data_IF_954467566231
#
_entry.id   IF_954467566231
#
_cell.length_a   1.000
_cell.length_b   1.000
_cell.length_c   1.000
_cell.angle_alpha   90.00
_cell.angle_beta   90.00
_cell.angle_gamma   90.00
#
_symmetry.space_group_name_H-M   'P 1'
#
loop_
_entity.id
_entity.type
_entity.pdbx_description
1 polymer ?
#
# COMPACT_ATOMS: atom_id res chain seq x y z
N UNK A 1 81.05 17.77 -21.38
CA UNK A 1 83.11 17.60 -21.58
C UNK A 1 83.19 19.55 -21.78
N UNK A 2 84.10 19.63 -20.60
CA UNK A 2 84.96 20.86 -20.63
C UNK A 2 84.44 22.03 -21.73
N UNK A 3 84.66 23.63 -21.15
CA UNK A 3 84.93 24.01 -19.97
C UNK A 3 85.34 25.65 -20.16
N UNK A 4 85.59 25.93 -18.89
CA UNK A 4 86.00 26.92 -18.15
C UNK A 4 86.83 28.04 -19.45
N UNK A 5 87.19 29.59 -19.22
CA UNK A 5 88.05 30.26 -19.69
C UNK A 5 87.38 31.82 -18.90
N UNK A 6 88.28 32.42 -18.04
CA UNK A 6 89.44 32.92 -17.24
C UNK A 6 89.62 33.75 -18.78
N UNK A 7 89.97 35.44 -17.80
CA UNK A 7 90.50 36.41 -18.95
C UNK A 7 90.30 37.30 -18.65
N UNK A 8 91.15 38.09 -17.84
CA UNK A 8 91.58 39.56 -17.35
C UNK A 8 91.86 40.71 -18.00
N UNK A 9 92.07 42.00 -17.83
CA UNK A 9 92.78 42.76 -17.58
C UNK A 9 93.22 43.77 -18.88
N UNK A 10 92.48 45.42 -19.51
CA UNK A 10 93.36 46.07 -18.17
C UNK A 10 93.15 47.50 -18.51
N UNK A 11 94.14 48.64 -18.07
CA UNK A 11 93.76 49.77 -17.97
C UNK A 11 94.05 50.65 -18.73
N UNK A 12 94.33 52.13 -18.07
CA UNK A 12 95.06 53.25 -18.41
C UNK A 12 94.04 54.25 -19.38
N UNK A 13 94.48 55.45 -19.46
CA UNK A 13 94.64 56.58 -18.64
C UNK A 13 94.29 57.97 -18.83
N UNK A 14 93.86 59.24 -18.72
CA UNK A 14 94.53 60.02 -18.00
C UNK A 14 94.17 61.00 -17.15
N UNK A 15 94.33 62.04 -15.98
CA UNK A 15 95.17 62.42 -15.88
C UNK A 15 94.57 64.21 -16.29
N UNK A 16 94.02 65.14 -15.37
CA UNK A 16 94.34 66.03 -14.32
C UNK A 16 93.35 67.09 -13.98
N UNK A 17 93.41 67.65 -12.54
CA UNK A 17 94.19 67.58 -11.46
C UNK A 17 93.55 68.53 -10.29
N UNK A 18 93.90 68.57 -9.28
CA UNK A 18 94.18 69.15 -7.93
C UNK A 18 92.85 69.65 -7.25
N UNK A 19 92.09 69.54 -6.12
CA UNK A 19 92.40 68.78 -4.76
C UNK A 19 92.01 69.48 -3.97
N UNK A 20 92.42 68.88 -2.53
CA UNK A 20 91.79 69.58 -1.07
C UNK A 20 90.86 68.15 -0.75
N UNK A 21 90.67 67.63 0.63
CA UNK A 21 90.05 66.40 1.49
C UNK A 21 88.78 66.78 2.11
N UNK A 22 87.79 66.18 1.85
CA UNK A 22 87.44 66.11 3.15
C UNK A 22 85.63 64.98 3.12
N UNK A 23 85.66 64.16 4.22
CA UNK A 23 84.94 62.96 4.02
C UNK A 23 83.41 62.72 4.03
N UNK A 24 82.25 62.20 3.11
CA UNK A 24 81.51 61.60 2.61
C UNK A 24 80.58 61.59 4.03
N UNK A 25 78.90 62.10 3.67
CA UNK A 25 77.93 61.06 4.43
C UNK A 25 76.69 61.59 3.25
N UNK A 26 76.44 60.75 2.28
CA UNK A 26 74.99 60.83 1.90
C UNK A 26 74.47 59.46 2.18
N UNK A 27 73.78 59.28 3.44
CA UNK A 27 72.67 58.22 3.13
C UNK A 27 71.79 58.16 2.30
N UNK A 28 71.94 56.62 1.46
CA UNK A 28 70.53 56.76 0.62
C UNK A 28 69.27 55.78 1.18
N UNK A 29 67.94 56.69 1.23
CA UNK A 29 66.63 56.02 1.77
C UNK A 29 66.65 54.56 1.17
N UNK A 30 66.84 53.69 1.86
CA UNK A 30 66.58 52.48 1.33
C UNK A 30 64.73 52.26 2.15
N UNK A 31 63.75 51.94 0.94
CA UNK A 31 62.55 51.72 1.10
C UNK A 31 62.63 50.37 2.09
N UNK A 32 62.13 50.41 3.74
CA UNK A 32 62.78 49.36 4.14
C UNK A 32 60.92 48.46 3.58
N UNK A 33 60.50 47.64 3.41
CA UNK A 33 59.63 46.92 2.99
C UNK A 33 59.23 46.28 4.44
N UNK A 34 58.43 46.88 5.39
CA UNK A 34 57.90 46.53 6.95
C UNK A 34 57.51 44.83 6.88
N UNK A 35 58.92 44.02 7.31
CA UNK A 35 58.28 42.93 7.23
C UNK A 35 57.09 42.67 8.42
N UNK A 36 55.74 42.21 7.65
CA UNK A 36 54.62 42.20 8.81
C UNK A 36 54.61 41.16 9.89
N UNK A 37 55.05 40.99 11.13
CA UNK A 37 54.97 40.20 11.64
C UNK A 37 53.55 39.69 12.26
N UNK A 38 53.32 38.92 11.80
CA UNK A 38 51.94 37.90 12.51
C UNK A 38 51.52 37.55 13.54
N UNK A 39 50.86 38.50 14.42
CA UNK A 39 50.53 37.91 16.14
C UNK A 39 50.41 36.91 16.16
N UNK A 40 50.80 35.91 17.09
CA UNK A 40 50.35 34.64 16.77
C UNK A 40 48.72 34.71 17.57
N UNK A 41 47.73 33.59 17.35
CA UNK A 41 46.81 33.95 17.59
C UNK A 41 46.30 32.89 18.01
N UNK A 42 45.57 32.40 18.92
CA UNK A 42 44.81 30.98 19.32
C UNK A 42 43.32 31.30 18.57
N UNK A 43 42.77 29.92 17.78
CA UNK A 43 41.32 30.34 17.34
C UNK A 43 40.67 28.61 17.25
N UNK A 44 39.80 28.94 17.94
CA UNK A 44 39.16 27.74 17.65
C UNK A 44 38.20 27.37 17.18
N UNK A 45 37.57 26.61 16.86
CA UNK A 45 35.95 26.26 16.35
C UNK A 45 34.90 27.10 16.44
N UNK A 46 34.79 27.97 17.30
CA UNK A 46 33.92 29.17 18.01
C UNK A 46 34.66 30.38 17.04
N UNK A 47 35.78 30.44 16.60
CA UNK A 47 36.28 31.66 15.70
C UNK A 47 36.54 32.70 16.62
N UNK A 48 38.20 33.23 16.08
CA UNK A 48 38.64 34.21 16.46
C UNK A 48 39.38 35.18 15.98
N UNK A 49 38.73 36.38 16.25
CA UNK A 49 39.58 37.90 15.86
C UNK A 49 40.77 38.12 16.40
N UNK A 50 41.99 38.63 15.13
CA UNK A 50 43.29 38.61 15.67
C UNK A 50 43.11 40.22 14.92
N UNK A 51 43.91 40.96 15.43
CA UNK A 51 43.74 42.93 15.35
C UNK A 51 45.50 43.01 15.40
N UNK A 52 45.44 44.03 14.49
CA UNK A 52 46.64 44.96 14.75
C UNK A 52 46.13 46.13 13.73
N UNK A 53 47.34 47.24 14.33
CA UNK A 53 47.11 48.52 13.67
C UNK A 53 47.18 48.15 12.22
N UNK A 54 47.57 47.29 11.29
CA UNK A 54 47.81 47.07 10.04
C UNK A 54 47.35 46.00 9.20
N UNK A 55 46.64 45.27 9.73
CA UNK A 55 45.22 43.90 9.65
C UNK A 55 44.35 43.35 10.41
N UNK A 56 43.23 43.44 10.38
CA UNK A 56 42.56 42.20 11.01
C UNK A 56 42.43 41.36 10.30
N UNK A 57 42.18 40.10 10.85
CA UNK A 57 41.67 39.05 10.63
C UNK A 57 41.05 38.12 11.53
N UNK A 58 39.72 37.73 10.64
CA UNK A 58 38.85 36.50 11.49
C UNK A 58 39.20 35.39 10.40
N UNK A 59 39.48 34.30 11.70
CA UNK A 59 39.61 32.81 11.39
C UNK A 59 38.68 31.74 11.91
N UNK A 60 38.84 31.38 11.90
CA UNK A 60 38.15 29.99 12.86
C UNK A 60 39.13 28.78 12.11
N UNK A 61 39.56 27.33 13.41
CA UNK A 61 39.95 26.31 12.84
C UNK A 61 38.60 25.59 12.87
N UNK A 62 38.33 25.19 11.27
CA UNK A 62 37.32 24.56 10.88
C UNK A 62 36.69 24.93 9.49
N UNK A 63 35.41 24.13 8.71
CA UNK A 63 34.29 24.97 8.93
C UNK A 63 33.19 25.72 9.67
N UNK A 64 32.92 26.73 9.15
CA UNK A 64 31.43 27.06 9.96
C UNK A 64 30.64 26.43 10.51
N UNK A 65 30.76 25.56 11.42
CA UNK A 65 30.06 24.88 11.98
C UNK A 65 29.26 25.22 13.36
N UNK A 66 27.82 24.95 14.02
CA UNK A 66 27.50 25.16 15.40
C UNK A 66 28.15 24.71 16.46
N UNK A 67 27.76 25.30 17.89
CA UNK A 67 28.12 24.93 19.01
C UNK A 67 27.31 24.86 19.38
N UNK A 68 28.16 23.38 20.06
CA UNK A 68 26.95 22.49 21.32
C UNK A 68 27.58 22.81 22.39
N UNK A 69 26.92 23.12 23.44
CA UNK A 69 27.49 22.81 24.80
C UNK A 69 27.15 21.24 25.70
N UNK A 70 26.21 20.39 24.93
CA UNK A 70 25.48 19.11 24.99
C UNK A 70 26.33 18.40 25.10
N UNK A 71 26.93 17.79 26.37
CA UNK A 71 27.72 16.41 26.15
C UNK A 71 27.95 15.27 25.25
N UNK A 72 26.66 14.67 24.16
CA UNK A 72 26.06 14.24 23.27
C UNK A 72 26.21 14.60 22.19
N UNK A 73 26.64 15.60 21.87
CA UNK A 73 27.08 16.59 20.39
C UNK A 73 28.59 15.35 19.53
N UNK A 74 27.68 15.07 18.41
CA UNK A 74 28.77 14.88 17.40
C UNK A 74 28.78 15.61 15.98
N UNK A 75 30.13 16.41 16.38
CA UNK A 75 30.21 17.50 14.98
C UNK A 75 30.35 16.51 14.18
N UNK A 76 29.33 16.73 12.83
CA UNK A 76 29.52 16.77 11.09
C UNK A 76 30.14 17.74 10.27
N UNK A 77 31.22 18.13 10.03
CA UNK A 77 32.51 19.34 9.38
C UNK A 77 31.90 19.00 8.04
N UNK A 78 31.64 20.25 7.25
CA UNK A 78 31.68 20.05 5.62
C UNK A 78 30.11 20.08 5.24
N UNK A 79 29.12 19.79 6.07
CA UNK A 79 27.68 20.20 5.52
C UNK A 79 26.93 21.05 6.72
N UNK A 80 26.44 22.13 6.12
CA UNK A 80 25.55 23.21 6.70
C UNK A 80 24.71 22.47 7.96
N UNK A 81 24.38 22.47 9.27
CA UNK A 81 23.89 22.23 9.93
C UNK A 81 22.06 22.41 9.52
N UNK A 82 21.89 21.90 8.46
CA UNK A 82 20.35 21.95 8.25
C UNK A 82 19.81 21.33 9.30
N UNK A 83 18.99 22.30 9.80
CA UNK A 83 18.16 21.48 10.77
C UNK A 83 16.61 21.49 9.91
N UNK A 84 16.52 19.84 9.38
CA UNK A 84 15.19 20.10 8.57
C UNK A 84 14.20 19.42 9.38
N UNK A 85 12.51 20.15 9.09
CA UNK A 85 11.66 19.56 9.70
C UNK A 85 10.83 18.71 8.88
N UNK A 86 9.96 18.11 9.05
CA UNK A 86 9.46 16.97 8.80
C UNK A 86 7.95 18.13 8.25
N UNK A 87 8.05 18.45 6.86
CA UNK A 87 7.01 18.52 6.33
C UNK A 87 5.51 17.76 6.33
N UNK A 88 5.47 17.00 5.07
CA UNK A 88 4.58 16.18 5.23
C UNK A 88 5.21 14.21 5.34
N UNK A 89 4.20 13.21 5.45
CA UNK A 89 4.45 11.95 5.89
C UNK A 89 3.54 11.74 4.86
N UNK A 90 3.85 10.64 3.88
CA UNK A 90 3.40 9.98 2.94
C UNK A 90 3.28 7.89 3.63
N UNK A 91 2.51 7.49 3.53
CA UNK A 91 2.78 6.36 4.13
C UNK A 91 2.01 5.31 3.15
N UNK A 92 2.22 4.01 2.67
CA UNK A 92 1.97 2.87 1.80
C UNK A 92 2.05 1.95 2.26
N UNK A 93 0.67 0.61 2.17
CA UNK A 93 1.21 -0.86 2.57
C UNK A 93 1.68 -1.54 1.05
N UNK A 94 2.74 -2.52 1.15
CA UNK A 94 2.68 -3.07 0.11
C UNK A 94 2.55 -4.68 0.44
N UNK A 95 1.74 -5.38 -0.10
CA UNK A 95 1.04 -5.36 -1.36
C UNK A 95 -0.30 -4.20 -0.45
N UNK A 96 -0.97 -3.44 -1.16
CA UNK A 96 -2.11 -2.24 -0.89
C UNK A 96 -3.45 -3.04 -0.61
N UNK A 97 -2.90 -4.52 -1.29
CA UNK A 97 -4.22 -5.02 -1.25
C UNK A 97 -4.15 -6.58 -0.46
N UNK A 98 -4.47 -6.70 0.59
CA UNK A 98 -4.31 -7.44 2.06
C UNK A 98 -5.25 -8.72 2.27
N UNK A 99 -4.85 -9.90 1.63
CA UNK A 99 -6.28 -10.73 2.07
C UNK A 99 -6.25 -11.05 3.41
N UNK A 100 -7.51 -11.26 3.63
CA UNK A 100 -7.70 -11.75 4.66
C UNK A 100 -6.88 -12.65 5.89
N UNK A 101 -6.88 -12.40 7.18
CA UNK A 101 -5.75 -13.15 7.95
C UNK A 101 -4.65 -13.16 7.43
N UNK A 102 -3.87 -12.16 6.34
CA UNK A 102 -2.90 -12.17 6.14
C UNK A 102 -2.22 -10.94 6.47
N UNK A 103 -1.20 -9.99 6.15
CA UNK A 103 -0.55 -8.94 6.73
C UNK A 103 0.46 -8.44 5.63
N UNK A 104 0.22 -6.85 5.30
CA UNK A 104 1.11 -6.29 4.85
C UNK A 104 1.94 -5.31 5.60
N UNK A 105 3.28 -5.33 4.50
CA UNK A 105 4.71 -4.28 5.41
C UNK A 105 3.79 -3.36 4.88
N UNK A 106 4.01 -1.96 5.87
CA UNK A 106 3.73 -0.44 6.40
C UNK A 106 5.36 0.00 6.17
N UNK A 107 5.14 0.99 5.11
CA UNK A 107 6.11 2.36 4.98
C UNK A 107 5.62 3.85 4.94
N UNK A 108 6.69 4.57 5.29
CA UNK A 108 6.54 6.12 4.52
C UNK A 108 7.34 6.33 3.80
N UNK A 109 7.50 7.62 3.07
CA UNK A 109 8.17 8.59 2.89
C UNK A 109 8.00 10.25 3.59
N UNK A 110 8.82 10.33 4.41
CA UNK A 110 8.81 11.72 4.96
C UNK A 110 9.25 12.98 3.81
N UNK A 111 8.86 14.21 3.67
CA UNK A 111 9.07 15.10 2.79
C UNK A 111 9.59 16.20 3.76
N UNK A 112 11.12 16.17 3.80
CA UNK A 112 11.54 17.81 4.55
C UNK A 112 10.86 19.30 4.16
N UNK A 113 11.00 20.09 4.50
CA UNK A 113 10.95 21.17 4.27
C UNK A 113 11.92 22.45 3.42
N UNK A 114 12.72 21.71 2.83
CA UNK A 114 13.46 21.73 1.91
C UNK A 114 13.27 20.56 0.75
N UNK A 115 12.03 20.21 0.49
CA UNK A 115 11.33 19.24 -0.22
C UNK A 115 12.48 17.85 -0.76
N UNK A 116 13.55 17.95 0.04
CA UNK A 116 13.57 16.53 -0.05
C UNK A 116 13.19 15.43 1.10
N UNK A 117 13.16 14.23 0.09
CA UNK A 117 12.32 12.81 0.45
C UNK A 117 13.64 12.14 1.65
N UNK A 118 13.05 11.30 2.40
CA UNK A 118 13.21 10.33 3.58
C UNK A 118 12.57 9.01 3.53
N UNK A 119 13.25 8.37 2.88
CA UNK A 119 12.47 6.92 3.36
C UNK A 119 12.34 6.34 4.38
N UNK A 120 11.33 6.28 5.02
CA UNK A 120 11.18 5.66 6.21
C UNK A 120 10.53 3.81 6.27
N UNK A 121 11.68 3.01 7.24
CA UNK A 121 11.34 1.94 7.49
C UNK A 121 9.92 1.89 8.49
N UNK A 122 8.77 0.77 8.41
CA UNK A 122 7.70 1.10 8.96
C UNK A 122 8.29 0.51 10.77
N UNK A 123 9.19 0.56 11.21
CA UNK A 123 9.56 0.66 12.74
C UNK A 123 9.86 1.99 13.01
N UNK A 124 10.02 2.94 12.13
CA UNK A 124 10.41 4.57 12.82
C UNK A 124 9.06 5.57 12.66
N UNK A 125 7.87 4.57 12.05
CA UNK A 125 6.25 5.57 11.98
C UNK A 125 6.21 5.15 13.47
N UNK A 126 5.56 5.95 14.66
CA UNK A 126 4.15 5.84 15.39
C UNK A 126 3.35 5.46 14.67
N UNK A 127 2.60 4.42 15.04
CA UNK A 127 1.63 4.28 14.08
C UNK A 127 0.29 3.96 14.91
N UNK A 128 -0.98 4.74 14.85
CA UNK A 128 -1.57 4.78 15.37
C UNK A 128 -2.71 3.55 15.71
N UNK A 129 -3.43 3.34 16.62
CA UNK A 129 -4.53 2.09 16.99
C UNK A 129 -5.10 2.30 15.75
N UNK A 130 -5.03 0.72 15.10
CA UNK A 130 -5.44 0.67 14.04
C UNK A 130 -7.20 0.09 13.74
N UNK A 131 -8.25 0.48 13.30
CA UNK A 131 -9.34 0.42 13.08
C UNK A 131 -9.69 -0.88 12.13
N UNK A 132 -10.72 -1.97 12.81
CA UNK A 132 -11.18 -2.82 11.57
C UNK A 132 -11.19 -2.32 10.09
N UNK A 133 -11.23 -2.98 9.18
CA UNK A 133 -10.44 -4.36 9.02
C UNK A 133 -9.38 -4.89 8.89
N UNK A 134 -8.26 -3.99 9.46
CA UNK A 134 -7.55 -4.31 9.76
C UNK A 134 -7.11 -4.49 11.90
N UNK A 135 -6.62 -5.91 12.12
CA UNK A 135 -6.94 -5.79 13.51
C UNK A 135 -5.58 -5.63 14.20
N UNK A 136 -4.16 -5.77 13.83
CA UNK A 136 -3.28 -4.58 14.51
C UNK A 136 -1.99 -4.19 13.39
N UNK A 137 -1.71 -3.68 14.49
CA UNK A 137 -0.05 -2.98 13.44
C UNK A 137 0.93 -3.04 14.33
N UNK A 138 1.70 -3.90 13.57
CA UNK A 138 3.63 -4.63 14.90
C UNK A 138 3.84 -3.21 15.20
N UNK A 139 4.81 -2.94 16.21
CA UNK A 139 5.76 -1.64 16.22
C UNK A 139 6.94 -1.71 14.55
N UNK A 140 6.80 -2.85 13.95
CA UNK A 140 7.80 -2.75 13.01
C UNK A 140 7.10 -2.41 11.83
N UNK A 141 5.77 -2.02 11.89
CA UNK A 141 5.03 -1.86 10.78
C UNK A 141 4.28 -2.48 9.82
N UNK A 142 4.22 -4.08 10.56
CA UNK A 142 3.12 -5.02 9.78
C UNK A 142 1.79 -4.74 10.23
N UNK A 143 0.92 -4.75 9.22
CA UNK A 143 -0.48 -4.51 9.56
C UNK A 143 -1.06 -6.16 9.03
N UNK A 144 -1.99 -6.32 10.13
CA UNK A 144 -2.30 -7.51 9.70
C UNK A 144 -3.97 -7.00 9.60
N UNK A 145 -4.71 -7.96 8.67
CA UNK A 145 -6.31 -8.45 8.46
C UNK A 145 -6.55 -8.85 9.17
N UNK A 146 -8.12 -8.74 9.77
CA UNK A 146 -8.85 -9.25 10.37
C UNK A 146 -9.78 -10.26 9.10
N UNK A 147 -10.35 -11.02 9.36
CA UNK A 147 -11.51 -11.96 8.90
C UNK A 147 -12.48 -10.99 8.50
N UNK A 148 -13.34 -11.01 7.76
CA UNK A 148 -13.84 -9.76 6.91
C UNK A 148 -15.06 -10.70 6.06
N UNK A 149 -16.49 -10.08 6.32
CA UNK A 149 -17.39 -10.33 5.40
C UNK A 149 -17.66 -10.22 3.90
N UNK A 150 -16.34 -9.34 3.69
CA UNK A 150 -16.47 -8.68 2.28
C UNK A 150 -15.03 -8.02 1.99
N UNK A 151 -14.90 -7.71 0.51
CA UNK A 151 -13.65 -7.00 0.45
C UNK A 151 -13.79 -5.59 1.07
N UNK A 152 -13.64 -5.19 1.79
CA UNK A 152 -13.51 -3.76 2.64
C UNK A 152 -12.09 -2.97 2.51
N UNK A 153 -12.33 -1.51 2.53
CA UNK A 153 -11.22 -0.49 2.27
C UNK A 153 -10.98 -0.28 4.04
N UNK A 154 -9.77 -0.15 4.25
CA UNK A 154 -9.30 0.36 5.14
C UNK A 154 -8.34 1.15 5.44
N UNK A 155 -8.16 1.73 6.42
CA UNK A 155 -7.38 2.88 6.48
C UNK A 155 -6.60 2.99 7.70
N UNK A 156 -4.70 3.30 7.54
CA UNK A 156 -4.38 2.82 8.22
C UNK A 156 -3.37 4.54 8.59
N UNK A 157 -3.47 5.13 10.06
CA UNK A 157 -2.92 5.82 10.46
C UNK A 157 -1.23 6.04 10.68
N UNK A 158 -0.56 6.61 10.46
CA UNK A 158 0.80 6.50 11.32
C UNK A 158 1.27 8.33 11.68
N UNK A 159 2.52 8.56 12.17
CA UNK A 159 2.80 9.68 12.71
C UNK A 159 4.13 9.93 12.40
N UNK A 160 5.06 10.87 11.97
CA UNK A 160 6.56 11.11 12.29
C UNK A 160 7.00 12.40 12.38
N UNK A 161 7.84 12.40 13.45
CA UNK A 161 8.04 13.86 14.06
C UNK A 161 7.10 14.63 14.25
N UNK A 162 5.80 14.04 14.57
CA UNK A 162 4.63 14.83 14.92
C UNK A 162 3.65 14.73 13.94
N UNK A 163 4.08 14.54 12.89
CA UNK A 163 3.39 15.02 11.08
C UNK A 163 2.29 13.96 10.98
N UNK A 164 1.39 13.70 11.00
CA UNK A 164 0.65 12.91 10.20
C UNK A 164 0.84 12.19 9.05
N UNK A 165 0.13 10.84 8.62
CA UNK A 165 0.15 10.22 7.62
C UNK A 165 -0.68 8.99 7.64
N UNK A 166 -1.25 8.53 6.33
CA UNK A 166 -2.37 7.92 6.29
C UNK A 166 -2.14 7.27 5.07
N UNK A 167 -2.48 5.79 4.69
CA UNK A 167 -2.32 4.42 3.28
C UNK A 167 -3.73 4.40 3.53
N UNK A 168 -4.26 4.00 2.19
CA UNK A 168 -5.61 3.15 1.97
C UNK A 168 -5.03 1.83 1.45
N UNK A 169 -5.93 0.92 1.92
CA UNK A 169 -5.46 -0.32 1.91
C UNK A 169 -7.06 -1.56 1.38
N UNK A 170 -6.76 -2.07 1.19
CA UNK A 170 -8.40 -3.05 0.50
C UNK A 170 -8.23 -4.53 1.47
N UNK A 171 -8.95 -4.71 2.24
CA UNK A 171 -8.72 -5.99 2.74
C UNK A 171 -9.76 -6.42 1.47
N UNK A 172 -9.02 -8.31 1.38
CA UNK A 172 -9.75 -8.70 0.32
C UNK A 172 -10.49 -9.96 1.28
N UNK A 173 -11.66 -10.31 0.86
CA UNK A 173 -12.50 -11.57 1.51
C UNK A 173 -12.22 -12.96 0.51
N UNK A 174 -11.41 -13.37 1.30
CA UNK A 174 -10.64 -14.76 0.21
C UNK A 174 -11.50 -16.27 0.62
N UNK A 175 -12.05 -16.10 2.03
CA UNK A 175 -12.80 -17.23 2.45
C UNK A 175 -14.02 -16.93 2.74
N UNK A 176 -14.96 -16.77 1.43
CA UNK A 176 -15.93 -16.74 1.85
C UNK A 176 -17.18 -16.57 3.05
N UNK A 177 -16.60 -18.06 3.74
CA UNK A 177 -18.09 -18.49 4.64
C UNK A 177 -17.38 -18.90 6.05
N UNK A 178 -16.35 -18.00 6.78
CA UNK A 178 -15.66 -17.78 7.84
C UNK A 178 -15.85 -16.47 8.94
N UNK A 179 -16.48 -15.59 8.54
CA UNK A 179 -16.83 -14.29 9.19
C UNK A 179 -17.53 -15.21 10.17
N UNK A 180 -17.45 -14.24 11.67
CA UNK A 180 -18.13 -14.78 13.10
C UNK A 180 -19.28 -15.57 12.62
N UNK A 181 -20.56 -15.30 13.26
CA UNK A 181 -21.80 -16.03 12.82
C UNK A 181 -22.29 -16.76 12.33
N UNK A 182 -21.31 -16.23 10.73
CA UNK A 182 -22.54 -16.97 9.49
C UNK A 182 -21.23 -17.89 8.91
N UNK A 183 -19.86 -18.39 9.82
CA UNK A 183 -18.82 -18.89 9.68
C UNK A 183 -19.05 -20.25 9.31
N UNK A 184 -18.91 -21.09 8.32
CA UNK A 184 -19.14 -22.56 8.31
C UNK A 184 -20.82 -23.56 8.06
N UNK A 185 -21.41 -22.42 7.42
CA UNK A 185 -22.92 -22.91 7.40
C UNK A 185 -23.15 -23.01 5.72
N UNK A 186 -22.24 -22.92 5.04
CA UNK A 186 -22.70 -23.48 3.21
C UNK A 186 -23.16 -22.09 2.60
N UNK A 187 -23.22 -21.00 3.13
CA UNK A 187 -23.61 -19.89 2.94
C UNK A 187 -22.50 -18.86 2.78
N UNK A 188 -22.32 -17.88 2.02
CA UNK A 188 -21.58 -16.55 1.64
C UNK A 188 -21.76 -15.61 2.85
N UNK A 189 -20.47 -14.99 3.58
CA UNK A 189 -20.81 -13.97 4.61
C UNK A 189 -21.33 -12.97 3.72
N UNK A 190 -20.69 -12.56 2.56
CA UNK A 190 -20.88 -11.06 2.05
C UNK A 190 -22.16 -11.17 1.41
N UNK A 191 -22.91 -12.25 1.64
CA UNK A 191 -24.53 -12.99 0.38
C UNK A 191 -25.40 -12.93 1.83
N UNK A 192 -25.07 -13.05 2.95
CA UNK A 192 -25.87 -13.18 4.46
C UNK A 192 -25.97 -11.47 4.96
N UNK A 193 -24.27 -10.75 4.75
CA UNK A 193 -24.43 -9.40 5.07
C UNK A 193 -25.71 -8.65 4.43
N UNK A 194 -24.80 -8.80 2.51
CA UNK A 194 -26.03 -8.17 1.89
C UNK A 194 -27.47 -7.95 2.31
N UNK A 195 -28.04 -9.23 2.49
CA UNK A 195 -28.96 -9.29 2.71
C UNK A 195 -29.71 -8.34 4.46
N UNK A 196 -29.16 -9.73 5.27
CA UNK A 196 -29.38 -9.31 6.70
C UNK A 196 -28.69 -8.77 7.41
N UNK A 197 -27.84 -8.27 7.28
CA UNK A 197 -26.71 -7.12 7.98
C UNK A 197 -25.87 -7.96 9.16
N UNK A 198 -25.00 -7.71 9.70
CA UNK A 198 -24.48 -8.43 10.87
C UNK A 198 -25.21 -9.07 11.92
N UNK A 199 -24.42 -10.31 12.19
CA UNK A 199 -25.17 -11.09 13.56
C UNK A 199 -26.82 -11.63 13.41
N UNK A 200 -27.10 -11.91 12.25
CA UNK A 200 -28.35 -11.81 12.16
C UNK A 200 -28.89 -13.21 12.30
N UNK A 201 -29.42 -14.02 13.02
CA UNK A 201 -30.21 -15.03 12.65
C UNK A 201 -31.18 -15.67 11.82
N UNK A 202 -31.58 -14.36 11.22
CA UNK A 202 -32.82 -14.93 10.06
C UNK A 202 -31.82 -15.03 8.72
N UNK A 203 -30.21 -15.09 8.67
CA UNK A 203 -29.50 -15.14 7.74
C UNK A 203 -29.21 -16.68 7.11
N UNK A 204 -29.08 -17.70 8.82
CA UNK A 204 -29.09 -18.95 8.25
C UNK A 204 -29.62 -19.34 7.55
N UNK A 205 -29.04 -20.74 7.23
CA UNK A 205 -29.05 -21.45 5.91
C UNK A 205 -30.58 -22.02 5.64
N UNK A 206 -31.12 -22.85 6.67
CA UNK A 206 -32.62 -23.12 7.26
C UNK A 206 -33.41 -22.04 7.39
N UNK A 207 -33.26 -20.96 7.67
CA UNK A 207 -34.31 -20.17 7.76
C UNK A 207 -35.18 -19.36 6.61
N UNK A 208 -36.36 -19.78 6.53
CA UNK A 208 -37.33 -18.97 5.10
C UNK A 208 -37.83 -17.52 5.73
N UNK A 209 -37.31 -16.18 6.23
CA UNK A 209 -37.75 -15.39 6.48
C UNK A 209 -39.25 -14.82 5.64
N UNK A 210 -39.18 -15.19 4.23
CA UNK A 210 -40.17 -14.86 3.80
C UNK A 210 -41.85 -15.72 3.80
N UNK A 211 -41.60 -16.95 4.71
CA UNK A 211 -42.63 -18.15 4.63
C UNK A 211 -43.06 -18.73 3.12
N UNK A 212 -42.52 -19.11 1.81
CA UNK A 212 -42.58 -19.27 0.92
C UNK A 212 -41.97 -21.05 0.62
N UNK A 213 -41.39 -21.40 1.77
CA UNK A 213 -41.55 -22.72 1.80
C UNK A 213 -40.00 -22.98 1.29
N UNK A 214 -38.96 -21.81 0.87
CA UNK A 214 -37.69 -21.85 0.44
C UNK A 214 -36.89 -21.54 1.50
N UNK A 215 -35.69 -22.24 1.95
CA UNK A 215 -35.01 -21.68 2.44
C UNK A 215 -33.79 -20.60 2.08
N UNK A 216 -32.79 -19.94 2.58
CA UNK A 216 -31.60 -19.38 2.24
C UNK A 216 -31.15 -19.86 1.62
N UNK A 217 -30.77 -21.46 1.85
CA UNK A 217 -29.58 -22.23 1.18
C UNK A 217 -30.12 -22.42 -0.42
N UNK A 218 -31.49 -22.44 -0.52
CA UNK A 218 -32.01 -23.03 -1.88
C UNK A 218 -32.49 -21.33 -2.84
N UNK A 219 -33.05 -20.45 -1.80
CA UNK A 219 -32.66 -19.50 -2.55
C UNK A 219 -31.05 -18.47 -2.82
N UNK A 220 -30.04 -18.69 -2.32
CA UNK A 220 -28.94 -18.93 -2.56
C UNK A 220 -28.63 -19.39 -3.84
N UNK A 221 -28.83 -20.38 -3.85
CA UNK A 221 -28.39 -21.53 -5.07
C UNK A 221 -29.34 -21.12 -6.24
N UNK A 222 -30.50 -20.92 -6.26
CA UNK A 222 -31.84 -20.58 -7.16
C UNK A 222 -31.25 -19.07 -7.31
N UNK A 223 -30.28 -17.68 -6.49
CA UNK A 223 -30.38 -16.65 -6.95
C UNK A 223 -31.66 -15.99 -6.76
N UNK A 224 -32.61 -15.89 -5.62
CA UNK A 224 -33.05 -15.58 -5.15
C UNK A 224 -33.02 -14.53 -4.05
N UNK A 225 -34.01 -13.30 -3.88
CA UNK A 225 -33.81 -12.46 -2.95
C UNK A 225 -34.87 -12.99 -1.66
N UNK A 226 -33.79 -13.34 -0.29
CA UNK A 226 -34.45 -14.06 0.47
C UNK A 226 -35.20 -12.93 1.84
N UNK A 227 -35.47 -11.83 0.88
CA UNK A 227 -35.84 -10.97 1.32
C UNK A 227 -37.45 -10.73 1.12
N UNK A 228 -37.69 -10.88 -0.47
CA UNK A 228 -38.78 -10.71 -1.04
C UNK A 228 -39.37 -11.78 -0.86
N UNK A 229 -41.08 -11.90 -0.64
CA UNK A 229 -41.39 -12.61 -0.63
C UNK A 229 -42.31 -13.44 -2.59
N UNK A 230 -42.07 -12.11 -3.09
CA UNK A 230 -42.04 -12.58 -4.05
C UNK A 230 -41.01 -12.84 -5.15
N UNK A 231 -40.00 -12.95 -4.78
CA UNK A 231 -38.35 -13.68 -5.94
C UNK A 231 -38.76 -15.18 -4.96
N UNK A 232 -38.95 -16.01 -5.86
CA UNK A 232 -39.43 -17.17 -5.44
C UNK A 232 -39.56 -18.53 -6.71
N UNK A 233 -38.51 -19.23 -6.57
CA UNK A 233 -38.74 -20.35 -7.97
C UNK A 233 -39.60 -21.04 -7.94
N UNK A 234 -40.57 -21.12 -8.70
CA UNK A 234 -41.64 -22.05 -9.28
C UNK A 234 -41.62 -23.31 -10.68
N UNK A 235 -41.75 -24.02 -9.98
CA UNK A 235 -41.94 -25.17 -11.43
C UNK A 235 -43.01 -25.53 -11.58
N UNK A 236 -43.96 -25.43 -12.48
CA UNK A 236 -44.74 -25.63 -13.13
C UNK A 236 -44.72 -27.51 -14.13
N UNK A 237 -45.74 -27.96 -13.96
CA UNK A 237 -45.54 -29.66 -14.77
C UNK A 237 -46.78 -29.32 -15.44
N UNK A 238 -47.25 -29.25 -17.42
CA UNK A 238 -47.97 -29.20 -18.01
C UNK A 238 -48.04 -30.91 -18.83
N UNK A 239 -49.46 -30.61 -19.43
CA UNK A 239 -49.44 -31.98 -20.60
C UNK A 239 -49.26 -30.49 -22.20
N UNK A 240 -48.42 -31.49 -22.72
CA UNK A 240 -48.46 -30.88 -24.01
C UNK A 240 -49.63 -31.05 -24.75
N UNK A 241 -49.93 -30.12 -25.80
CA UNK A 241 -51.75 -30.29 -26.10
C UNK A 241 -51.31 -31.47 -27.55
N UNK A 242 -52.47 -32.53 -27.68
CA UNK A 242 -52.02 -33.30 -28.90
C UNK A 242 -51.09 -34.67 -28.77
N UNK A 243 -50.14 -34.19 -27.72
CA UNK A 243 -48.83 -35.65 -27.21
C UNK A 243 -49.21 -35.48 -25.95
N UNK A 244 -50.10 -36.96 -26.02
CA UNK A 244 -49.99 -37.77 -24.41
C UNK A 244 -48.75 -38.41 -23.90
N UNK A 245 -47.79 -38.77 -24.39
CA UNK A 245 -46.64 -39.45 -24.72
C UNK A 245 -45.82 -38.31 -24.02
N UNK A 246 -45.85 -36.51 -23.88
CA UNK A 246 -44.74 -35.30 -23.26
C UNK A 246 -45.61 -35.01 -22.22
N UNK A 247 -44.59 -34.36 -21.94
CA UNK A 247 -44.60 -33.37 -20.71
C UNK A 247 -43.72 -31.89 -20.39
N UNK A 248 -43.99 -30.76 -20.50
CA UNK A 248 -43.81 -29.38 -20.07
C UNK A 248 -43.04 -29.06 -18.52
N UNK A 249 -42.12 -29.17 -18.67
CA UNK A 249 -41.10 -28.69 -17.50
C UNK A 249 -41.10 -27.30 -17.25
N UNK A 250 -42.25 -26.41 -17.08
CA UNK A 250 -41.61 -24.87 -16.74
C UNK A 250 -41.29 -24.23 -15.52
N UNK A 251 -40.14 -23.19 -15.21
CA UNK A 251 -39.62 -23.02 -14.56
C UNK A 251 -38.69 -21.66 -14.55
N UNK A 252 -39.01 -20.62 -13.61
CA UNK A 252 -38.71 -19.11 -13.82
C UNK A 252 -38.44 -19.21 -11.66
N UNK A 253 -37.54 -18.03 -11.43
CA UNK A 253 -36.44 -17.70 -12.33
C UNK A 253 -35.46 -18.32 -13.03
N UNK A 254 -34.25 -18.59 -13.94
CA UNK A 254 -33.77 -18.87 -14.31
C UNK A 254 -32.42 -18.15 -14.97
N UNK A 255 -31.16 -18.39 -14.08
CA UNK A 255 -29.92 -17.78 -14.72
C UNK A 255 -28.89 -17.85 -15.19
N UNK A 256 -27.82 -16.86 -16.29
CA UNK A 256 -27.08 -18.09 -17.07
C UNK A 256 -25.81 -18.53 -16.48
N UNK A 257 -25.50 -18.23 -14.81
CA UNK A 257 -24.47 -18.86 -14.35
C UNK A 257 -24.75 -20.04 -13.62
N UNK A 258 -26.25 -20.69 -13.42
CA UNK A 258 -26.26 -21.69 -12.94
C UNK A 258 -26.55 -22.51 -14.18
N UNK A 259 -26.40 -24.20 -13.59
CA UNK A 259 -26.94 -25.42 -14.41
C UNK A 259 -28.36 -25.52 -13.99
N UNK A 260 -29.31 -26.17 -14.97
CA UNK A 260 -30.74 -26.95 -14.52
C UNK A 260 -30.39 -28.21 -14.99
N UNK A 261 -30.74 -28.55 -14.27
CA UNK A 261 -30.30 -30.22 -14.74
C UNK A 261 -31.72 -31.16 -13.94
N UNK A 262 -32.77 -31.24 -15.67
CA UNK A 262 -33.79 -31.85 -15.03
C UNK A 262 -34.15 -33.50 -14.67
N UNK A 263 -34.69 -33.92 -13.46
CA UNK A 263 -34.70 -35.26 -13.50
C UNK A 263 -35.94 -35.51 -13.26
N UNK A 264 -35.79 -37.01 -13.30
CA UNK A 264 -37.15 -37.58 -13.11
C UNK A 264 -37.33 -38.59 -12.27
N UNK A 265 -38.80 -39.45 -12.08
CA UNK A 265 -38.74 -40.75 -11.23
C UNK A 265 -39.77 -41.25 -11.50
N UNK A 266 -40.16 -42.73 -11.70
CA UNK A 266 -41.50 -43.37 -11.66
C UNK A 266 -42.34 -43.43 -10.26
N UNK A 267 -41.57 -43.91 -9.16
CA UNK A 267 -42.21 -43.46 -7.94
C UNK A 267 -41.66 -42.69 -6.65
N UNK A 268 -42.31 -42.14 -6.32
CA UNK A 268 -42.36 -40.89 -4.99
C UNK A 268 -42.18 -41.82 -3.44
N UNK A 269 -42.47 -43.08 -3.26
CA UNK A 269 -42.68 -43.91 -2.12
C UNK A 269 -41.33 -45.00 -1.69
N UNK A 270 -40.67 -45.53 -3.06
CA UNK A 270 -39.47 -46.33 -3.26
C UNK A 270 -38.32 -45.19 -3.17
N UNK A 271 -36.89 -45.18 -2.21
CA UNK A 271 -35.77 -45.13 -2.19
C UNK A 271 -35.15 -44.79 -3.50
N UNK A 272 -35.49 -44.96 -4.95
CA UNK A 272 -35.18 -45.02 -6.22
C UNK A 272 -34.81 -43.31 -5.88
N UNK A 273 -33.29 -43.50 -6.74
CA UNK A 273 -32.94 -42.56 -7.01
C UNK A 273 -33.27 -41.70 -7.85
N UNK A 274 -33.20 -40.24 -8.14
CA UNK A 274 -33.29 -39.36 -9.14
C UNK A 274 -32.55 -39.70 -10.90
N UNK A 275 -33.36 -39.70 -11.72
CA UNK A 275 -32.61 -39.97 -13.02
C UNK A 275 -32.58 -38.88 -14.07
N UNK A 276 -31.34 -38.32 -14.11
CA UNK A 276 -31.45 -37.92 -15.23
C UNK A 276 -32.46 -37.51 -16.48
N UNK A 277 -33.18 -36.64 -17.06
CA UNK A 277 -33.69 -36.79 -18.15
C UNK A 277 -32.96 -36.77 -19.41
N UNK A 278 -32.94 -37.33 -20.26
CA UNK A 278 -32.19 -37.81 -21.19
C UNK A 278 -32.73 -37.10 -22.54
N UNK A 279 -33.66 -37.47 -22.92
CA UNK A 279 -34.16 -36.96 -24.15
C UNK A 279 -35.75 -35.86 -23.51
N UNK A 280 -34.95 -34.82 -24.01
CA UNK A 280 -35.68 -33.42 -23.85
C UNK A 280 -35.15 -32.65 -25.27
N UNK A 281 -36.58 -31.29 -25.65
CA UNK A 281 -35.91 -29.89 -26.15
C UNK A 281 -35.78 -29.51 -24.75
N UNK A 282 -35.19 -27.77 -25.12
CA UNK A 282 -35.19 -26.70 -24.55
C UNK A 282 -35.59 -25.82 -24.81
N UNK A 283 -36.53 -24.52 -24.85
CA UNK A 283 -36.35 -23.38 -24.89
C UNK A 283 -36.87 -22.04 -23.96
N UNK A 284 -35.94 -21.33 -24.00
CA UNK A 284 -36.24 -20.02 -23.12
C UNK A 284 -36.59 -18.86 -23.76
N UNK A 285 -37.43 -18.09 -22.46
CA UNK A 285 -37.83 -17.00 -22.85
C UNK A 285 -37.78 -16.44 -21.76
N UNK A 286 -36.93 -15.23 -21.79
CA UNK A 286 -36.23 -14.07 -20.75
C UNK A 286 -35.61 -15.20 -19.31
N UNK A 287 -36.34 -14.90 -18.57
CA UNK A 287 -36.07 -15.93 -17.30
C UNK A 287 -36.98 -17.17 -16.92
N UNK A 288 -37.69 -17.22 -18.28
CA UNK A 288 -38.35 -18.78 -17.91
C UNK A 288 -37.71 -19.76 -19.01
N UNK A 289 -37.77 -20.99 -18.25
CA UNK A 289 -37.63 -22.60 -19.55
C UNK A 289 -38.71 -23.01 -19.40
N UNK A 290 -38.64 -23.98 -20.43
CA UNK A 290 -39.54 -24.61 -20.60
C UNK A 290 -38.74 -25.91 -20.98
N UNK A 291 -38.82 -27.28 -20.37
CA UNK A 291 -37.94 -28.64 -21.07
C UNK A 291 -39.29 -29.39 -21.21
N UNK A 292 -38.84 -30.06 -22.40
CA UNK A 292 -40.39 -30.62 -22.99
C UNK A 292 -39.59 -32.25 -22.82
N UNK A 293 -39.96 -32.92 -21.75
CA UNK A 293 -39.89 -34.58 -21.96
C UNK A 293 -40.62 -35.07 -23.02
N UNK A 294 -39.86 -35.76 -24.17
CA UNK A 294 -40.14 -35.96 -25.21
C UNK A 294 -40.64 -37.56 -25.26
N UNK A 295 -40.88 -38.01 -24.00
CA UNK A 295 -40.85 -39.53 -23.86
C UNK A 295 -40.94 -39.96 -22.41
N UNK A 296 -42.38 -38.69 -21.89
CA UNK A 296 -42.99 -39.10 -20.87
C UNK A 296 -43.69 -40.48 -20.64
N UNK A 297 -43.67 -40.94 -21.27
CA UNK A 297 -44.13 -42.60 -21.08
C UNK A 297 -44.56 -43.25 -19.94
N UNK A 298 -45.38 -43.94 -19.46
CA UNK A 298 -45.13 -44.85 -18.23
C UNK A 298 -47.14 -44.06 -17.21
N UNK A 299 -47.35 -44.60 -16.62
CA UNK A 299 -47.99 -44.56 -15.61
C UNK A 299 -48.31 -43.63 -14.56
N UNK A 300 -47.48 -43.07 -13.94
CA UNK A 300 -46.96 -42.13 -13.31
C UNK A 300 -45.23 -41.75 -13.66
N UNK A 301 -45.12 -40.60 -13.89
CA UNK A 301 -43.82 -39.58 -13.43
C UNK A 301 -43.96 -38.70 -12.96
N UNK A 302 -42.66 -38.34 -12.10
CA UNK A 302 -42.89 -37.36 -10.83
C UNK A 302 -41.29 -36.59 -11.39
N UNK A 303 -41.12 -35.56 -11.56
CA UNK A 303 -40.31 -34.35 -11.73
C UNK A 303 -39.54 -33.66 -11.13
N UNK A 304 -38.18 -33.15 -10.94
CA UNK A 304 -37.42 -32.38 -10.40
C UNK A 304 -36.75 -31.49 -11.48
N UNK A 305 -36.43 -30.36 -10.80
CA UNK A 305 -35.01 -29.91 -11.49
C UNK A 305 -34.37 -29.63 -10.35
N UNK A 306 -32.73 -29.99 -10.75
CA UNK A 306 -31.65 -29.51 -9.97
C UNK A 306 -31.02 -28.42 -10.21
N UNK A 307 -30.36 -27.35 -9.53
CA UNK A 307 -30.13 -26.46 -9.42
C UNK A 307 -28.28 -26.31 -9.00
N UNK A 308 -27.76 -26.04 -10.14
CA UNK A 308 -26.27 -25.83 -9.49
C UNK A 308 -25.69 -25.08 -9.55
N UNK A 309 -25.10 -24.14 -8.56
CA UNK A 309 -24.31 -22.68 -8.75
C UNK A 309 -22.67 -22.60 -8.68
N UNK A 310 -22.11 -22.41 -9.97
CA UNK A 310 -20.29 -23.43 -9.58
C UNK A 310 -19.87 -22.73 -8.69
#
# INVERSE_FOLDING_TARGET
MKGTLIGQIGWIGRISRIGWSVLLAALAGVFAAAASELVTATVDSGGGRSSSANYTLDASIGGIGGISLGGDATARLGYCGQLTEVATLSVTGTPAQVPETSTTQLSGTATLDDDTHTALAGSEIAWAIPTWPIAQISASGVASAAVVYANLPATVNGSYGGVPGSASLLVLDMFPDNYGSYAGDGLPDNWQYQYFGLDNPNAAPAADVTGTGQNNQFKYVAGLDPTNAASVFRLRIEPVAGQANQKRLVFAPRWNDRTYTPQFRTNLVSGTAWTNLTTFTITDNGTERTVVDTNATGTARFYRVQITYP
#
